data_IF_318436559872
#
_entry.id   IF_318436559872
#
_cell.length_a   1.000
_cell.length_b   1.000
_cell.length_c   1.000
_cell.angle_alpha   90.00
_cell.angle_beta   90.00
_cell.angle_gamma   90.00
#
_symmetry.space_group_name_H-M   'P 1'
#
loop_
_entity.id
_entity.type
_entity.pdbx_description
1 polymer ?
#
# COMPACT_ATOMS: atom_id res chain seq x y z
N UNK A 1 -56.99 46.28 16.30
CA UNK A 1 -56.98 47.50 17.24
C UNK A 1 -56.23 47.39 17.84
N UNK A 2 -54.83 47.75 18.00
CA UNK A 2 -54.21 49.11 18.27
C UNK A 2 -54.13 49.62 19.66
N UNK A 3 -52.97 50.26 20.06
CA UNK A 3 -51.55 50.22 19.73
C UNK A 3 -50.83 50.88 20.56
N UNK A 4 -49.38 50.81 20.45
CA UNK A 4 -48.16 51.82 21.01
C UNK A 4 -48.41 51.85 22.87
N UNK A 5 -46.59 51.75 23.31
CA UNK A 5 -45.58 51.64 22.73
C UNK A 5 -44.60 52.28 24.20
N UNK A 6 -43.47 52.20 23.88
CA UNK A 6 -42.63 53.24 24.29
C UNK A 6 -40.69 52.68 24.27
N UNK A 7 -39.72 53.13 23.44
CA UNK A 7 -38.80 52.41 23.21
C UNK A 7 -37.44 53.54 24.39
N UNK A 8 -36.67 53.18 24.62
CA UNK A 8 -35.65 54.00 25.17
C UNK A 8 -34.21 52.90 25.00
N UNK A 9 -33.78 53.53 23.50
CA UNK A 9 -31.95 53.54 23.34
C UNK A 9 -31.32 54.38 24.22
N UNK A 10 -30.09 53.18 24.54
CA UNK A 10 -28.98 54.57 25.25
C UNK A 10 -27.77 53.90 24.39
N UNK A 11 -26.84 54.65 23.99
CA UNK A 11 -26.08 55.00 22.80
C UNK A 11 -24.76 55.34 23.47
N UNK A 12 -23.89 54.89 22.74
CA UNK A 12 -22.51 55.15 22.61
C UNK A 12 -21.32 54.86 23.91
N UNK A 13 -20.04 54.96 23.58
CA UNK A 13 -19.46 55.62 22.18
C UNK A 13 -18.15 54.42 21.63
N UNK A 14 -18.16 55.07 20.35
CA UNK A 14 -16.57 54.67 19.71
C UNK A 14 -15.45 55.60 19.97
N UNK A 15 -14.27 55.52 20.13
CA UNK A 15 -13.48 56.29 20.07
C UNK A 15 -12.20 55.28 19.59
N UNK A 16 -11.28 55.47 18.31
CA UNK A 16 -10.00 55.67 17.85
C UNK A 16 -9.33 56.59 18.60
N UNK A 17 -7.59 56.52 18.34
CA UNK A 17 -6.85 55.93 17.81
C UNK A 17 -4.78 56.04 18.61
N UNK A 18 -4.35 55.45 17.56
CA UNK A 18 -3.10 55.42 17.66
C UNK A 18 -1.87 55.24 18.61
N UNK A 19 -1.12 54.17 17.91
CA UNK A 19 0.44 54.41 17.72
C UNK A 19 1.38 53.67 18.79
N UNK A 20 2.11 53.01 18.54
CA UNK A 20 3.63 53.08 18.24
C UNK A 20 4.27 51.73 17.81
N UNK A 21 4.36 51.94 16.42
CA UNK A 21 5.85 51.07 15.66
C UNK A 21 6.93 50.73 16.76
N UNK A 22 7.36 49.49 16.56
CA UNK A 22 9.19 49.13 16.51
C UNK A 22 9.80 48.47 15.33
N UNK A 23 10.32 48.77 14.68
CA UNK A 23 10.91 48.00 13.51
C UNK A 23 12.08 47.33 13.85
N UNK A 24 12.53 46.24 13.57
CA UNK A 24 13.71 45.92 13.02
C UNK A 24 14.04 45.19 11.79
N UNK A 25 14.14 46.04 10.69
CA UNK A 25 14.78 46.00 9.55
C UNK A 25 16.04 45.46 10.23
N UNK A 26 17.06 45.14 8.79
CA UNK A 26 17.55 44.75 7.18
C UNK A 26 18.46 44.00 7.51
N UNK A 27 18.88 43.49 6.20
CA UNK A 27 19.47 43.97 4.93
C UNK A 27 19.33 42.39 4.33
N UNK A 28 19.08 41.99 3.13
CA UNK A 28 18.50 43.18 1.77
C UNK A 28 19.90 42.72 0.36
N UNK A 29 18.73 43.01 -0.55
CA UNK A 29 19.51 43.55 -2.17
C UNK A 29 19.57 41.84 -2.92
N UNK A 30 18.67 41.86 -3.53
CA UNK A 30 18.41 42.29 -5.05
C UNK A 30 18.93 41.71 -6.11
N UNK A 31 18.87 40.99 -7.06
CA UNK A 31 18.02 40.86 -8.36
C UNK A 31 19.21 40.82 -9.61
N UNK A 32 18.64 39.83 -10.34
CA UNK A 32 18.96 40.32 -11.87
C UNK A 32 18.51 39.17 -12.68
N UNK A 33 17.74 38.44 -13.70
CA UNK A 33 17.81 38.06 -14.80
C UNK A 33 18.64 38.12 -16.12
N UNK A 34 19.33 37.44 -16.41
CA UNK A 34 19.65 37.86 -17.92
C UNK A 34 20.45 36.28 -18.29
N UNK A 35 20.25 35.77 -19.66
CA UNK A 35 20.58 34.98 -20.63
C UNK A 35 22.04 35.69 -20.93
N UNK A 36 22.62 34.13 -21.71
CA UNK A 36 23.40 34.25 -22.89
C UNK A 36 24.53 32.93 -22.31
N UNK A 37 24.29 32.11 -22.86
CA UNK A 37 24.71 31.69 -24.51
C UNK A 37 26.33 31.65 -24.95
N UNK A 38 27.33 31.47 -24.70
CA UNK A 38 28.52 31.38 -25.38
C UNK A 38 28.69 30.62 -26.47
N UNK A 39 28.95 31.50 -27.99
CA UNK A 39 29.42 30.22 -28.34
C UNK A 39 31.02 30.14 -29.11
N UNK A 40 30.65 28.86 -29.58
CA UNK A 40 32.07 28.02 -30.67
C UNK A 40 33.39 29.81 -31.27
N UNK A 41 34.13 29.11 -30.97
CA UNK A 41 34.89 29.85 -32.55
C UNK A 41 36.25 28.54 -32.56
N UNK A 42 37.10 29.05 -33.53
CA UNK A 42 37.48 27.43 -33.97
C UNK A 42 39.35 27.26 -33.91
N UNK A 43 39.69 26.70 -35.06
CA UNK A 43 40.54 26.36 -35.92
C UNK A 43 41.84 25.38 -35.33
N UNK A 44 42.28 24.40 -36.29
CA UNK A 44 43.55 24.20 -37.17
C UNK A 44 43.78 22.42 -37.10
N UNK A 45 43.68 22.12 -38.33
CA UNK A 45 44.14 20.90 -38.87
C UNK A 45 45.39 21.28 -39.38
N UNK A 46 46.39 20.65 -39.39
CA UNK A 46 46.82 20.06 -40.88
C UNK A 46 47.18 18.74 -41.00
N UNK A 47 48.21 18.12 -41.84
CA UNK A 47 47.78 17.23 -42.86
C UNK A 47 48.29 15.60 -42.76
N UNK A 48 47.37 14.80 -42.94
CA UNK A 48 47.38 13.90 -44.43
C UNK A 48 48.66 12.81 -43.98
N UNK A 49 49.06 11.37 -43.95
CA UNK A 49 49.87 10.54 -44.87
C UNK A 49 48.81 9.14 -45.14
N UNK A 50 48.32 8.98 -45.95
CA UNK A 50 47.94 8.37 -46.69
C UNK A 50 48.81 6.81 -46.70
N UNK A 51 48.77 5.61 -46.54
CA UNK A 51 49.18 4.56 -47.32
C UNK A 51 47.82 3.55 -47.39
N UNK A 52 47.42 3.44 -48.59
CA UNK A 52 46.71 2.22 -48.89
C UNK A 52 47.30 1.05 -49.09
N UNK A 53 46.78 -0.37 -48.39
CA UNK A 53 47.19 -1.43 -48.99
C UNK A 53 45.74 -2.61 -48.95
N UNK A 54 45.23 -2.66 -50.11
CA UNK A 54 44.18 -3.68 -50.33
C UNK A 54 44.33 -5.35 -49.97
N UNK A 55 43.27 -5.85 -49.32
CA UNK A 55 43.41 -7.44 -49.59
C UNK A 55 43.70 -8.08 -48.64
N UNK A 56 42.19 -8.43 -47.96
CA UNK A 56 41.60 -9.47 -48.83
C UNK A 56 40.05 -9.41 -48.53
N UNK A 57 38.98 -9.90 -48.74
CA UNK A 57 37.38 -10.15 -48.17
C UNK A 57 37.49 -11.67 -48.42
N UNK A 58 36.87 -12.03 -46.79
CA UNK A 58 36.54 -13.46 -46.66
C UNK A 58 35.13 -13.51 -46.00
N UNK A 59 34.03 -14.07 -46.48
CA UNK A 59 32.84 -13.91 -46.19
C UNK A 59 32.03 -13.85 -44.77
N UNK A 60 30.82 -13.11 -44.73
CA UNK A 60 30.42 -13.12 -43.42
C UNK A 60 29.83 -14.59 -43.22
N UNK A 61 29.94 -15.50 -42.46
CA UNK A 61 28.79 -16.74 -41.83
C UNK A 61 28.19 -15.88 -41.19
N UNK A 62 26.44 -15.82 -41.18
CA UNK A 62 25.82 -15.01 -40.61
C UNK A 62 25.46 -16.71 -40.19
N UNK A 63 25.72 -16.54 -38.51
CA UNK A 63 24.83 -17.45 -37.73
C UNK A 63 25.14 -17.11 -36.57
N UNK A 64 24.99 -16.11 -35.64
CA UNK A 64 24.19 -15.66 -34.56
C UNK A 64 22.77 -16.27 -34.17
N UNK A 65 23.06 -17.12 -33.67
CA UNK A 65 21.84 -17.61 -33.00
C UNK A 65 22.34 -16.93 -31.75
N UNK A 66 21.73 -16.27 -31.60
CA UNK A 66 21.16 -15.52 -30.17
C UNK A 66 21.04 -16.44 -29.30
N UNK A 67 21.31 -17.43 -28.29
CA UNK A 67 21.25 -17.82 -27.56
C UNK A 67 20.37 -17.57 -26.61
N UNK A 68 19.31 -16.89 -26.54
CA UNK A 68 18.22 -16.83 -25.31
C UNK A 68 18.42 -17.33 -24.07
N UNK A 69 19.49 -16.35 -23.56
CA UNK A 69 19.98 -17.19 -22.31
C UNK A 69 18.69 -16.47 -21.34
N UNK A 70 17.79 -17.48 -20.77
CA UNK A 70 16.65 -17.04 -20.11
C UNK A 70 17.70 -17.40 -19.10
N UNK A 71 18.50 -16.81 -18.00
CA UNK A 71 19.25 -16.77 -16.88
C UNK A 71 17.80 -17.41 -15.88
N UNK A 72 18.83 -18.49 -15.32
CA UNK A 72 17.31 -19.51 -14.62
C UNK A 72 17.25 -19.04 -13.35
N UNK A 73 16.28 -18.24 -13.22
CA UNK A 73 15.97 -17.56 -11.79
C UNK A 73 16.62 -18.40 -10.43
N UNK A 74 17.43 -18.01 -9.86
CA UNK A 74 18.14 -18.33 -8.66
C UNK A 74 17.39 -17.88 -7.53
N UNK A 75 16.93 -18.97 -7.02
CA UNK A 75 15.72 -18.92 -5.57
C UNK A 75 16.58 -19.48 -4.87
N UNK A 76 18.04 -19.90 -4.66
CA UNK A 76 18.45 -20.29 -3.20
C UNK A 76 19.05 -18.84 -2.29
N UNK A 77 19.03 -19.05 -0.98
CA UNK A 77 18.97 -18.51 0.22
C UNK A 77 17.71 -17.46 -0.21
N UNK A 78 16.43 -17.77 -0.87
CA UNK A 78 15.18 -16.98 -0.36
C UNK A 78 14.81 -18.24 0.85
N UNK A 79 13.92 -17.38 1.78
CA UNK A 79 13.17 -17.95 2.83
C UNK A 79 12.19 -18.83 1.85
N UNK A 80 12.11 -19.98 2.70
CA UNK A 80 11.07 -20.91 2.72
C UNK A 80 9.72 -20.59 2.79
N UNK A 81 8.42 -21.33 2.34
CA UNK A 81 7.42 -21.03 2.23
C UNK A 81 6.71 -21.24 4.23
N UNK A 82 7.34 -22.14 4.62
CA UNK A 82 7.19 -22.59 5.95
C UNK A 82 7.98 -21.06 6.90
N UNK A 83 8.78 -20.74 6.45
CA UNK A 83 10.11 -19.38 7.42
C UNK A 83 8.81 -18.12 6.98
N UNK A 84 8.16 -18.14 5.69
CA UNK A 84 7.28 -17.30 5.65
C UNK A 84 6.31 -16.76 6.50
N UNK A 85 5.57 -18.33 6.62
CA UNK A 85 4.32 -18.77 7.64
C UNK A 85 4.81 -18.28 8.67
N UNK A 86 6.07 -18.92 9.14
CA UNK A 86 6.51 -18.64 10.90
C UNK A 86 7.01 -17.07 11.07
N UNK A 87 6.73 -16.68 10.08
CA UNK A 87 6.93 -14.92 10.62
C UNK A 87 6.42 -14.86 11.72
N UNK A 88 6.92 -13.49 12.93
CA UNK A 88 6.16 -13.13 13.86
C UNK A 88 4.86 -12.08 13.61
N UNK A 89 3.96 -11.67 14.18
CA UNK A 89 3.09 -10.80 13.72
C UNK A 89 3.51 -9.38 13.89
N UNK A 90 4.46 -9.15 13.51
CA UNK A 90 5.17 -7.38 13.29
C UNK A 90 6.16 -7.30 12.27
N UNK A 91 5.98 -8.39 11.53
CA UNK A 91 6.65 -8.45 10.16
C UNK A 91 6.31 -9.26 9.13
N UNK A 92 6.31 -8.22 7.93
CA UNK A 92 6.06 -8.67 6.59
C UNK A 92 7.13 -9.75 5.93
N UNK A 93 7.04 -10.58 5.04
CA UNK A 93 7.93 -11.00 3.84
C UNK A 93 7.25 -11.32 2.70
N UNK A 94 8.07 -11.53 1.87
CA UNK A 94 7.80 -12.28 0.56
C UNK A 94 8.83 -13.44 -0.11
N UNK A 95 8.64 -14.47 -0.72
CA UNK A 95 8.86 -15.40 -1.12
C UNK A 95 8.79 -16.11 -2.47
N UNK A 96 9.90 -16.84 -3.29
CA UNK A 96 9.41 -16.88 -4.33
C UNK A 96 10.35 -18.17 -4.57
N UNK A 97 9.88 -19.68 -4.97
CA UNK A 97 10.03 -20.65 -5.12
C UNK A 97 10.03 -21.69 -6.48
N UNK A 98 10.41 -22.31 -6.83
CA UNK A 98 10.31 -23.58 -8.23
C UNK A 98 9.63 -24.67 -7.70
N UNK A 99 8.36 -24.83 -7.72
CA UNK A 99 7.49 -25.90 -7.74
C UNK A 99 6.65 -26.13 -8.52
N UNK A 100 6.07 -27.65 -9.37
CA UNK A 100 5.22 -27.33 -10.09
C UNK A 100 3.43 -28.09 -9.46
N UNK A 101 3.54 -27.95 -8.22
CA UNK A 101 2.34 -27.64 -7.21
C UNK A 101 1.88 -27.01 -6.39
N UNK A 102 1.03 -26.95 -6.12
CA UNK A 102 0.06 -25.57 -5.95
C UNK A 102 -0.82 -26.26 -4.74
N UNK A 103 -0.66 -25.54 -3.75
CA UNK A 103 -0.99 -26.79 -2.52
C UNK A 103 -2.29 -26.47 -1.45
N UNK A 104 -3.41 -25.50 -2.03
CA UNK A 104 -4.63 -25.13 -0.83
C UNK A 104 -5.65 -24.69 -2.13
N UNK A 105 -6.84 -23.94 -1.33
CA UNK A 105 -8.27 -23.83 -1.53
C UNK A 105 -8.04 -22.71 -2.82
N UNK A 106 -7.56 -22.59 -3.83
CA UNK A 106 -7.44 -21.61 -4.70
C UNK A 106 -8.62 -21.98 -6.04
N UNK A 107 -8.27 -20.44 -6.60
CA UNK A 107 -8.75 -20.04 -7.80
C UNK A 107 -7.73 -20.81 -8.58
N UNK A 108 -8.21 -22.04 -9.45
CA UNK A 108 -7.87 -22.63 -10.35
C UNK A 108 -7.86 -22.64 -11.39
N UNK A 109 -7.42 -22.48 -12.36
CA UNK A 109 -7.12 -21.79 -13.80
C UNK A 109 -6.29 -23.44 -14.48
N UNK A 110 -6.74 -23.54 -15.82
CA UNK A 110 -5.32 -24.64 -16.17
C UNK A 110 -4.03 -24.26 -15.83
N UNK A 111 -3.58 -23.42 -16.05
CA UNK A 111 -2.09 -22.71 -15.75
C UNK A 111 -1.92 -22.19 -14.62
N UNK A 112 -2.78 -21.54 -13.87
CA UNK A 112 -2.62 -20.58 -13.01
C UNK A 112 -2.95 -20.69 -11.86
N UNK A 113 -2.20 -20.29 -10.40
CA UNK A 113 -3.28 -20.21 -9.24
C UNK A 113 -3.80 -19.40 -8.70
N UNK A 114 -4.22 -18.74 -8.05
CA UNK A 114 -4.03 -17.93 -6.64
C UNK A 114 -5.04 -18.03 -5.90
N UNK A 115 -4.51 -18.05 -4.19
CA UNK A 115 -4.78 -18.24 -2.89
C UNK A 115 -4.35 -16.98 -2.21
N UNK A 116 -4.97 -16.29 -1.35
CA UNK A 116 -5.14 -15.76 0.21
C UNK A 116 -5.94 -15.95 1.12
N UNK A 117 -5.04 -16.01 2.17
CA UNK A 117 -5.37 -16.77 3.64
C UNK A 117 -4.77 -15.91 4.44
N UNK A 118 -5.61 -15.53 5.96
CA UNK A 118 -4.65 -15.03 6.99
C UNK A 118 -3.83 -16.11 7.65
N UNK A 119 -2.64 -15.85 8.04
CA UNK A 119 -0.96 -16.38 8.55
C UNK A 119 -0.89 -16.27 9.97
N UNK A 120 -1.02 -17.20 10.70
CA UNK A 120 -0.80 -17.37 12.56
C UNK A 120 -2.02 -16.74 12.83
N UNK A 121 -3.47 -17.54 12.64
CA UNK A 121 -4.36 -17.82 12.74
C UNK A 121 -5.33 -19.31 13.26
N UNK A 122 -6.01 -18.99 13.76
CA UNK A 122 -6.50 -20.74 13.75
C UNK A 122 -7.46 -20.74 12.92
N UNK A 123 -8.28 -20.17 12.68
CA UNK A 123 -8.89 -20.06 10.83
C UNK A 123 -8.63 -19.50 9.80
N UNK A 124 -8.14 -19.64 8.78
CA UNK A 124 -7.41 -19.27 7.80
C UNK A 124 -8.18 -18.33 6.76
N UNK A 125 -9.64 -17.77 6.98
CA UNK A 125 -10.63 -17.72 6.08
C UNK A 125 -11.65 -16.51 7.19
N UNK A 126 -11.36 -16.55 8.57
CA UNK A 126 -12.42 -16.15 9.36
C UNK A 126 -11.94 -15.73 10.87
N UNK A 127 -11.41 -14.28 11.46
CA UNK A 127 -10.78 -14.33 12.71
C UNK A 127 -11.98 -13.14 13.55
N UNK A 128 -11.66 -14.01 14.36
CA UNK A 128 -12.19 -13.57 15.99
C UNK A 128 -11.28 -12.24 16.47
N UNK A 129 -11.52 -10.83 17.33
CA UNK A 129 -10.71 -10.54 17.68
C UNK A 129 -11.41 -9.71 19.00
N UNK A 130 -10.69 -10.02 20.27
CA UNK A 130 -11.39 -9.06 21.47
C UNK A 130 -10.42 -8.48 22.51
N UNK A 131 -8.74 -8.65 22.03
CA UNK A 131 -7.86 -7.77 22.13
C UNK A 131 -7.33 -6.97 21.39
N UNK A 132 -6.20 -5.98 21.88
CA UNK A 132 -5.25 -5.78 20.46
C UNK A 132 -4.67 -6.63 19.76
N UNK A 133 -4.60 -6.48 18.44
CA UNK A 133 -3.86 -7.53 17.52
C UNK A 133 -3.47 -6.90 16.30
N UNK A 134 -2.30 -7.81 15.74
CA UNK A 134 -2.35 -7.58 14.89
C UNK A 134 -2.76 -8.70 13.80
N UNK A 135 -2.72 -8.69 12.13
CA UNK A 135 -3.38 -9.33 11.42
C UNK A 135 -2.36 -8.87 10.01
N UNK A 136 -2.01 -10.54 9.66
CA UNK A 136 -1.53 -10.93 8.60
C UNK A 136 -1.94 -11.55 7.62
N UNK A 137 -1.90 -11.50 5.92
CA UNK A 137 -2.59 -12.01 5.04
C UNK A 137 -1.50 -12.39 4.01
N UNK A 138 -1.68 -13.50 4.06
CA UNK A 138 -0.42 -14.21 2.48
C UNK A 138 -1.41 -14.40 1.40
N UNK A 139 -0.90 -13.75 0.36
CA UNK A 139 -1.11 -14.11 -1.22
C UNK A 139 -0.10 -15.34 -1.60
N UNK A 140 -0.68 -15.97 -2.66
CA UNK A 140 0.31 -16.94 -3.04
C UNK A 140 -0.10 -16.84 -4.71
N UNK A 141 0.58 -16.96 -5.68
CA UNK A 141 0.60 -16.89 -7.11
C UNK A 141 1.46 -18.04 -7.43
N UNK A 142 0.75 -19.04 -8.16
CA UNK A 142 1.80 -20.07 -9.14
C UNK A 142 1.00 -19.97 -9.90
N UNK A 143 2.25 -20.58 -11.17
CA UNK A 143 2.11 -20.57 -12.73
C UNK A 143 2.77 -21.66 -13.11
N UNK A 144 1.83 -22.48 -14.29
CA UNK A 144 2.83 -23.41 -15.15
C UNK A 144 3.15 -23.02 -16.62
N UNK A 145 2.84 -21.74 -16.81
CA UNK A 145 2.76 -20.74 -18.14
C UNK A 145 4.04 -19.73 -17.58
N UNK A 146 4.29 -19.28 -18.61
CA UNK A 146 5.18 -18.22 -18.24
C UNK A 146 3.84 -16.40 -18.38
N UNK A 147 4.12 -15.75 -18.05
CA UNK A 147 3.04 -14.67 -17.36
C UNK A 147 4.62 -13.28 -18.05
N UNK A 148 4.35 -12.64 -18.97
CA UNK A 148 5.10 -11.70 -19.31
C UNK A 148 4.81 -10.55 -18.36
N UNK A 149 5.83 -9.30 -18.44
CA UNK A 149 5.47 -7.86 -17.55
C UNK A 149 3.97 -7.30 -17.51
N UNK A 150 3.71 -6.91 -16.46
CA UNK A 150 2.23 -6.53 -16.53
C UNK A 150 0.98 -7.00 -17.12
N UNK A 151 0.92 -8.49 -17.13
CA UNK A 151 0.01 -9.03 -17.40
C UNK A 151 -0.77 -9.71 -16.46
N UNK A 152 0.01 -9.91 -15.23
CA UNK A 152 -0.83 -10.07 -13.69
C UNK A 152 -1.37 -8.99 -12.86
N UNK A 153 -2.86 -9.13 -12.81
CA UNK A 153 -3.04 -7.80 -11.63
C UNK A 153 -3.75 -8.52 -10.26
N UNK A 154 -3.63 -8.31 -9.23
CA UNK A 154 -4.12 -8.44 -7.96
C UNK A 154 -4.58 -7.16 -7.19
N UNK A 155 -6.02 -7.35 -7.06
CA UNK A 155 -6.56 -6.13 -6.17
C UNK A 155 -7.19 -6.62 -4.56
N UNK A 156 -6.86 -6.18 -4.01
CA UNK A 156 -7.55 -6.14 -2.40
C UNK A 156 -7.93 -4.78 -2.05
N UNK A 157 -9.25 -4.71 -1.12
CA UNK A 157 -9.07 -3.35 -0.40
C UNK A 157 -7.95 -3.11 0.75
N UNK A 158 -7.63 -2.05 0.67
CA UNK A 158 -6.47 -1.37 1.34
C UNK A 158 -7.00 -1.37 2.75
N UNK A 159 -8.20 -0.69 2.80
CA UNK A 159 -8.58 -0.72 4.61
C UNK A 159 -9.04 -2.11 5.11
N UNK A 160 -8.69 -2.59 6.06
CA UNK A 160 -9.18 -3.45 6.99
C UNK A 160 -10.40 -2.95 7.73
N UNK A 161 -10.55 -2.14 8.45
CA UNK A 161 -12.25 -1.91 8.84
C UNK A 161 -11.58 0.15 8.56
N UNK A 162 -12.89 0.35 9.49
CA UNK A 162 -12.96 2.18 9.64
C UNK A 162 -12.63 2.12 11.59
N UNK A 163 -11.58 2.78 11.80
CA UNK A 163 -11.78 3.26 13.37
C UNK A 163 -13.01 3.99 13.84
N UNK A 164 -13.44 4.13 15.33
CA UNK A 164 -14.16 5.05 16.01
C UNK A 164 -14.15 6.75 15.22
N UNK A 165 -12.99 6.44 15.14
CA UNK A 165 -12.65 8.13 14.58
C UNK A 165 -12.77 8.37 12.90
N UNK A 166 -13.47 7.45 12.50
CA UNK A 166 -13.84 7.24 10.94
C UNK A 166 -12.35 7.60 10.05
N UNK A 167 -11.12 7.28 10.74
CA UNK A 167 -10.04 6.72 10.13
C UNK A 167 -10.03 5.58 9.17
N UNK A 168 -9.62 5.47 7.87
CA UNK A 168 -9.37 3.67 7.88
C UNK A 168 -8.22 3.14 8.41
N UNK A 169 -8.43 1.83 8.80
CA UNK A 169 -6.80 0.85 9.30
C UNK A 169 -5.81 0.56 7.98
N UNK A 170 -5.20 1.42 7.55
CA UNK A 170 -4.44 1.12 6.11
C UNK A 170 -3.30 -0.01 6.91
N UNK A 171 -2.39 -0.61 5.72
CA UNK A 171 -1.08 -1.33 6.08
C UNK A 171 -0.37 -1.16 6.73
N UNK A 172 -0.02 -1.34 7.68
CA UNK A 172 1.40 -0.87 8.15
C UNK A 172 2.79 -1.37 7.10
N UNK A 173 2.63 -2.68 6.51
CA UNK A 173 3.94 -2.97 6.24
C UNK A 173 3.51 -3.87 5.13
N UNK A 174 3.90 -3.91 3.52
CA UNK A 174 3.45 -4.62 2.69
C UNK A 174 5.01 -5.40 1.88
N UNK A 175 4.84 -6.30 1.78
CA UNK A 175 6.17 -7.22 1.68
C UNK A 175 6.72 -6.78 0.47
N UNK A 176 6.27 -6.40 -0.53
CA UNK A 176 6.47 -6.21 -1.67
C UNK A 176 6.62 -4.40 -2.13
N UNK A 177 7.33 -4.06 -3.04
CA UNK A 177 7.69 -2.91 -2.96
C UNK A 177 6.76 -1.77 -3.36
N UNK A 178 6.44 -0.76 -2.54
CA UNK A 178 5.35 0.40 -3.20
C UNK A 178 6.24 1.01 -4.56
N UNK A 179 5.80 0.98 -5.58
CA UNK A 179 5.93 1.25 -7.54
C UNK A 179 4.99 1.19 -8.09
N UNK A 180 5.31 2.09 -9.14
CA UNK A 180 3.96 1.89 -10.27
C UNK A 180 4.73 1.55 -11.61
N UNK A 181 3.69 0.80 -12.54
CA UNK A 181 4.14 0.39 -13.93
C UNK A 181 5.10 0.89 -14.81
N UNK A 182 5.20 2.22 -14.70
CA UNK A 182 6.16 2.90 -15.24
C UNK A 182 7.24 2.89 -14.78
N UNK A 183 7.81 3.31 -13.29
CA UNK A 183 9.16 3.01 -12.34
C UNK A 183 8.59 1.91 -11.16
N UNK A 184 9.13 0.85 -12.03
CA UNK A 184 8.96 -0.71 -11.11
C UNK A 184 10.51 -0.79 -10.46
N UNK A 185 10.75 -1.56 -8.89
CA UNK A 185 11.70 -1.41 -7.95
C UNK A 185 11.86 -2.90 -7.66
N UNK A 186 13.18 -3.14 -8.83
CA UNK A 186 13.30 -5.00 -8.70
C UNK A 186 13.38 -5.79 -7.04
N UNK A 187 12.49 -6.67 -7.25
CA UNK A 187 13.01 -7.44 -5.91
C UNK A 187 13.71 -8.76 -6.47
N UNK A 188 14.22 -9.26 -5.62
CA UNK A 188 14.42 -10.55 -5.44
C UNK A 188 13.60 -12.06 -5.15
N UNK A 189 12.76 -11.19 -4.46
CA UNK A 189 11.82 -12.29 -3.23
C UNK A 189 10.52 -12.16 -4.24
N UNK A 190 10.40 -11.38 -4.42
CA UNK A 190 8.85 -11.25 -5.61
C UNK A 190 8.82 -10.84 -7.30
N UNK A 191 8.14 -11.25 -7.80
CA UNK A 191 7.70 -10.27 -9.30
C UNK A 191 6.84 -9.44 -9.20
N UNK A 192 6.22 -9.32 -8.10
CA UNK A 192 4.91 -8.03 -7.68
C UNK A 192 5.65 -7.00 -7.44
N UNK A 193 5.34 -5.86 -7.93
CA UNK A 193 4.91 -4.21 -7.20
C UNK A 193 3.53 -4.04 -6.30
N UNK A 194 3.65 -3.09 -5.79
CA UNK A 194 1.90 -2.54 -5.70
C UNK A 194 2.22 -1.46 -5.49
N UNK A 195 0.77 -0.87 -6.15
CA UNK A 195 0.50 0.50 -5.59
C UNK A 195 -0.80 1.22 -5.22
N UNK A 196 -1.07 1.81 -5.03
CA UNK A 196 -2.52 2.21 -4.11
C UNK A 196 -3.53 2.84 -4.88
N UNK A 197 -4.84 2.26 -5.57
CA UNK A 197 -5.32 3.05 -6.34
C UNK A 197 -6.72 3.87 -5.46
N UNK A 198 -6.45 4.96 -4.72
CA UNK A 198 -7.03 5.85 -4.26
C UNK A 198 -8.47 6.04 -4.53
N UNK A 199 -8.93 5.99 -5.75
CA UNK A 199 -10.28 6.17 -6.69
C UNK A 199 -10.76 4.77 -6.09
N UNK A 200 -10.70 3.33 -6.11
CA UNK A 200 -11.05 2.23 -6.04
C UNK A 200 -11.06 2.15 -4.35
N UNK A 201 -10.10 2.46 -3.43
CA UNK A 201 -9.80 2.31 -2.49
C UNK A 201 -9.03 1.03 -2.31
N UNK A 202 -8.16 0.07 -3.66
CA UNK A 202 -7.40 -1.10 -3.09
C UNK A 202 -6.01 -0.38 -3.32
N UNK A 203 -5.54 -1.86 -2.98
CA UNK A 203 -3.71 -2.10 -2.79
C UNK A 203 -3.97 -2.74 -4.83
N UNK A 204 -2.77 -2.85 -5.49
CA UNK A 204 -2.94 -2.81 -6.53
C UNK A 204 -1.62 -3.45 -6.96
N UNK A 205 -1.53 -4.95 -6.78
CA UNK A 205 -0.36 -5.58 -7.00
C UNK A 205 -0.47 -6.10 -8.65
N UNK A 206 0.54 -5.83 -9.36
CA UNK A 206 1.38 -6.19 -11.02
C UNK A 206 2.62 -6.96 -10.76
N UNK A 207 2.66 -7.23 -11.80
CA UNK A 207 4.21 -8.58 -12.00
C UNK A 207 4.68 -7.14 -13.19
N UNK A 208 6.08 -6.81 -12.39
CA UNK A 208 6.89 -6.15 -12.97
C UNK A 208 8.27 -6.35 -13.71
N UNK A 209 8.06 -7.89 -13.82
CA UNK A 209 8.86 -8.61 -14.69
C UNK A 209 8.20 -10.04 -15.32
N UNK A 210 8.58 -10.73 -16.33
CA UNK A 210 8.09 -12.23 -16.44
C UNK A 210 8.16 -12.76 -15.04
N UNK A 211 7.03 -13.99 -15.13
CA UNK A 211 6.94 -15.14 -13.54
C UNK A 211 6.63 -16.05 -14.90
N UNK A 212 7.93 -16.32 -14.73
CA UNK A 212 8.06 -18.02 -15.40
C UNK A 212 7.31 -18.94 -15.07
N UNK A 213 7.27 -20.09 -15.87
CA UNK A 213 6.27 -21.16 -16.09
C UNK A 213 6.89 -22.27 -14.72
N UNK A 214 5.96 -22.78 -13.74
CA UNK A 214 6.95 -23.81 -12.60
C UNK A 214 7.16 -22.93 -10.98
N UNK A 215 6.70 -21.36 -11.65
CA UNK A 215 7.63 -21.17 -10.38
C UNK A 215 6.06 -20.46 -9.65
N UNK A 216 6.33 -20.06 -7.92
CA UNK A 216 5.59 -19.76 -6.87
C UNK A 216 5.87 -18.49 -6.48
N UNK A 217 5.22 -17.24 -6.15
CA UNK A 217 5.26 -16.17 -5.43
C UNK A 217 4.15 -16.28 -4.09
N UNK A 218 4.93 -16.20 -3.13
CA UNK A 218 4.25 -15.24 -1.77
C UNK A 218 4.92 -14.26 -1.51
N UNK A 219 3.85 -13.44 -0.94
CA UNK A 219 3.99 -12.36 -0.38
C UNK A 219 2.69 -11.92 1.10
N UNK A 220 3.22 -11.53 1.91
CA UNK A 220 2.15 -11.15 3.07
C UNK A 220 2.14 -9.43 3.28
N UNK A 221 1.12 -9.07 3.82
CA UNK A 221 0.33 -7.62 4.09
C UNK A 221 0.24 -7.51 5.15
N UNK A 222 0.45 -6.85 6.58
CA UNK A 222 0.34 -6.64 7.90
C UNK A 222 -0.44 -5.09 8.03
N UNK A 223 -1.51 -5.88 8.86
CA UNK A 223 -2.05 -4.36 9.48
C UNK A 223 -1.39 -4.66 10.91
N UNK A 224 -0.77 -3.98 11.82
CA UNK A 224 0.36 -4.18 12.88
C UNK A 224 -0.34 -3.14 14.18
N UNK A 225 -0.97 -3.78 15.19
CA UNK A 225 -0.75 -3.21 16.29
C UNK A 225 -2.58 -2.62 16.81
N UNK A 226 -3.20 -2.94 15.73
CA UNK A 226 -4.83 -2.40 15.88
C UNK A 226 -5.04 -2.46 17.49
N UNK A 227 -5.47 -1.44 17.97
CA UNK A 227 -6.06 -0.79 19.07
C UNK A 227 -7.34 -1.39 19.23
N UNK A 228 -7.98 -2.56 20.03
CA UNK A 228 -9.16 -2.91 19.92
C UNK A 228 -10.21 -2.01 20.71
N UNK A 229 -9.94 -1.16 21.29
CA UNK A 229 -10.30 0.33 22.02
C UNK A 229 -10.79 1.63 21.42
N UNK A 230 -9.80 1.51 20.00
CA UNK A 230 -10.13 2.46 18.88
C UNK A 230 -10.84 1.94 18.00
N UNK A 231 -11.55 0.84 17.76
CA UNK A 231 -12.45 -0.51 16.64
C UNK A 231 -13.67 0.12 18.02
N UNK A 232 -14.74 0.14 16.90
CA UNK A 232 -16.25 0.13 17.64
C UNK A 232 -16.60 -1.54 17.74
N UNK A 233 -17.30 -1.88 18.61
CA UNK A 233 -17.41 -3.19 19.10
C UNK A 233 -18.38 -3.78 18.05
N UNK A 234 -18.41 -5.03 17.38
CA UNK A 234 -18.68 -5.78 16.46
C UNK A 234 -18.68 -5.09 15.14
N UNK A 235 -18.09 -4.29 14.65
CA UNK A 235 -17.67 -3.88 13.58
C UNK A 235 -16.50 -5.46 12.91
N UNK A 236 -17.12 -5.28 11.68
CA UNK A 236 -16.72 -6.51 10.91
C UNK A 236 -16.27 -5.91 9.94
N UNK A 237 -15.15 -7.19 8.97
CA UNK A 237 -14.54 -6.35 7.73
C UNK A 237 -14.51 -7.78 6.61
N UNK A 238 -14.27 -7.51 5.77
CA UNK A 238 -14.33 -7.88 4.62
C UNK A 238 -13.26 -7.64 3.57
N UNK A 239 -12.26 -8.78 3.03
CA UNK A 239 -11.01 -8.25 2.63
C UNK A 239 -11.17 -9.15 1.34
N UNK A 240 -12.26 -8.65 -0.17
CA UNK A 240 -12.31 -9.56 -1.11
C UNK A 240 -10.58 -9.69 -1.86
N UNK A 241 -10.18 -10.84 -2.15
CA UNK A 241 -8.86 -10.40 -3.15
C UNK A 241 -9.42 -10.59 -5.19
N UNK A 242 -9.01 -10.31 -5.53
CA UNK A 242 -9.78 -10.46 -6.85
C UNK A 242 -8.04 -10.30 -7.92
N UNK A 243 -8.23 -11.15 -8.82
CA UNK A 243 -7.22 -11.33 -9.97
C UNK A 243 -7.80 -11.16 -11.16
N UNK A 244 -6.83 -10.87 -11.95
CA UNK A 244 -7.03 -10.77 -13.51
C UNK A 244 -5.33 -10.94 -14.24
N UNK A 245 -5.66 -12.11 -15.06
CA UNK A 245 -4.45 -12.43 -15.89
C UNK A 245 -4.58 -12.31 -17.35
N UNK A 246 -3.62 -12.44 -17.91
CA UNK A 246 -3.96 -11.73 -19.00
C UNK A 246 -2.85 -12.63 -19.91
N UNK A 247 -3.74 -13.80 -20.52
CA UNK A 247 -3.30 -14.97 -21.46
C UNK A 247 -3.17 -13.93 -22.81
N UNK A 248 -1.32 -14.12 -23.32
CA UNK A 248 -0.96 -14.15 -24.57
C UNK A 248 -1.15 -15.39 -25.56
N UNK A 249 -1.51 -15.16 -26.57
CA UNK A 249 -2.23 -16.07 -27.82
C UNK A 249 -0.94 -16.84 -28.41
N UNK A 250 -1.03 -18.09 -28.50
CA UNK A 250 0.33 -19.18 -29.12
C UNK A 250 0.60 -19.08 -30.01
N UNK A 251 -0.46 -18.41 -31.09
CA UNK A 251 -0.65 -18.06 -32.52
C UNK A 251 -0.67 -16.55 -32.59
N UNK A 252 -0.13 -16.44 -33.93
CA UNK A 252 -0.21 -15.09 -34.65
C UNK A 252 -1.46 -15.25 -35.18
N UNK A 253 -2.95 -14.17 -34.72
CA UNK A 253 -4.52 -14.05 -35.28
C UNK A 253 -5.24 -14.51 -34.35
N UNK A 254 -4.39 -15.57 -32.92
CA UNK A 254 -5.73 -15.47 -31.56
C UNK A 254 -5.62 -14.25 -30.99
N UNK A 255 -6.98 -13.99 -30.18
CA UNK A 255 -7.26 -13.23 -29.66
C UNK A 255 -6.86 -13.42 -27.64
N UNK A 256 -6.39 -11.98 -26.99
CA UNK A 256 -5.84 -12.10 -26.05
C UNK A 256 -6.69 -12.54 -25.16
N UNK A 257 -6.60 -13.12 -24.12
CA UNK A 257 -8.05 -14.06 -22.95
C UNK A 257 -7.64 -13.28 -22.24
N UNK A 258 -8.56 -12.69 -21.70
CA UNK A 258 -8.61 -12.03 -19.99
C UNK A 258 -8.82 -13.15 -19.10
N UNK A 259 -8.54 -13.83 -17.86
CA UNK A 259 -9.02 -14.86 -17.37
C UNK A 259 -8.89 -13.34 -15.88
N UNK A 260 -10.53 -13.94 -15.46
CA UNK A 260 -10.25 -13.30 -14.26
C UNK A 260 -11.02 -14.09 -12.99
N UNK A 261 -10.91 -13.87 -11.63
CA UNK A 261 -11.09 -14.68 -10.18
C UNK A 261 -11.58 -13.87 -9.35
N UNK A 262 -12.46 -14.48 -8.59
CA UNK A 262 -12.79 -13.65 -7.06
C UNK A 262 -12.37 -14.67 -6.14
N UNK A 263 -11.94 -14.33 -5.36
CA UNK A 263 -11.88 -15.49 -4.22
C UNK A 263 -13.36 -14.79 -3.11
N UNK A 264 -12.85 -16.00 -2.27
CA UNK A 264 -14.09 -16.18 -0.65
C UNK A 264 -13.26 -15.05 -0.02
N UNK A 265 -14.12 -13.84 0.68
CA UNK A 265 -13.38 -13.08 1.42
C UNK A 265 -12.91 -13.33 2.74
N UNK A 266 -11.97 -13.01 2.93
CA UNK A 266 -11.45 -12.92 4.44
C UNK A 266 -11.56 -12.18 5.30
N UNK A 267 -12.59 -12.25 6.30
CA UNK A 267 -13.98 -11.64 7.19
C UNK A 267 -13.37 -11.99 8.50
N UNK A 268 -13.96 -11.15 9.54
CA UNK A 268 -13.27 -11.38 10.90
C UNK A 268 -14.40 -10.42 11.64
N UNK A 269 -14.19 -10.47 12.79
CA UNK A 269 -15.60 -9.27 13.72
C UNK A 269 -14.25 -9.28 14.78
N UNK A 270 -14.45 -8.01 15.63
CA UNK A 270 -14.04 -7.38 16.86
C UNK A 270 -15.29 -8.36 17.89
N UNK A 271 -15.20 -8.66 19.00
CA UNK A 271 -15.77 -9.15 20.29
C UNK A 271 -15.40 -8.46 21.43
N UNK A 272 -15.76 -7.11 21.54
CA UNK A 272 -15.24 -6.32 22.45
C UNK A 272 -15.63 -6.09 23.88
N UNK A 273 -14.65 -6.80 24.93
CA UNK A 273 -16.08 -5.80 26.36
C UNK A 273 -15.12 -5.10 27.37
N UNK A 274 -15.12 -4.46 28.05
CA UNK A 274 -14.94 -3.55 28.88
C UNK A 274 -15.56 -3.94 31.04
N UNK A 275 -14.88 -4.47 31.37
CA UNK A 275 -15.18 -4.63 32.76
C UNK A 275 -14.45 -3.44 33.91
N UNK A 276 -15.38 -2.72 34.21
CA UNK A 276 -14.47 -2.18 34.71
C UNK A 276 -14.87 -2.25 36.70
N UNK A 277 -13.38 -2.63 37.02
CA UNK A 277 -13.40 -3.66 38.12
C UNK A 277 -13.44 -2.75 39.43
N UNK A 278 -12.56 -1.69 39.64
CA UNK A 278 -12.41 -0.77 40.35
C UNK A 278 -12.95 1.07 40.73
N UNK A 279 -13.30 1.67 41.02
CA UNK A 279 -13.77 3.03 40.49
C UNK A 279 -13.00 3.76 41.66
N UNK A 280 -11.62 4.76 41.71
CA UNK A 280 -11.78 5.53 42.96
C UNK A 280 -12.25 7.19 43.09
N UNK A 281 -12.54 7.55 43.37
CA UNK A 281 -12.77 8.84 43.61
C UNK A 281 -12.22 10.15 44.66
N UNK A 282 -11.33 11.05 43.93
CA UNK A 282 -10.80 12.27 44.88
C UNK A 282 -12.09 13.46 44.42
N UNK A 283 -11.89 13.89 45.98
CA UNK A 283 -12.96 15.02 45.55
C UNK A 283 -11.88 16.22 45.14
N UNK A 284 -12.78 17.20 44.13
CA UNK A 284 -11.59 18.05 43.51
C UNK A 284 -12.15 19.52 44.53
N UNK A 285 -11.87 20.01 45.04
CA UNK A 285 -11.84 21.41 45.91
C UNK A 285 -11.11 22.09 45.65
N UNK A 286 -12.09 22.98 44.91
CA UNK A 286 -11.73 24.89 44.33
C UNK A 286 -12.86 25.91 45.22
N UNK A 287 -12.34 27.12 45.81
CA UNK A 287 -13.16 28.34 46.49
C UNK A 287 -14.01 27.64 47.25
N UNK A 288 -13.66 27.11 48.35
CA UNK A 288 -14.19 26.66 49.31
C UNK A 288 -15.51 25.53 49.08
N UNK A 289 -15.58 24.98 47.85
CA UNK A 289 -16.64 24.04 47.54
C UNK A 289 -16.01 22.80 47.06
N UNK A 290 -16.95 22.02 47.15
CA UNK A 290 -16.15 20.22 46.91
C UNK A 290 -17.22 19.79 46.38
N UNK A 291 -16.19 19.32 44.55
CA UNK A 291 -16.90 18.88 43.91
C UNK A 291 -16.32 17.12 43.46
N UNK A 292 -17.78 16.39 43.40
CA UNK A 292 -17.00 15.03 43.69
C UNK A 292 -17.70 14.49 42.24
N UNK A 293 -16.85 14.21 41.25
CA UNK A 293 -17.52 13.72 39.85
C UNK A 293 -18.10 12.29 40.41
N UNK A 294 -19.64 12.50 39.62
CA UNK A 294 -20.10 11.23 39.80
C UNK A 294 -20.11 10.48 38.33
N UNK A 295 -19.55 8.88 38.32
CA UNK A 295 -20.39 8.42 37.48
C UNK A 295 -21.94 7.85 37.26
N UNK A 296 -22.66 8.37 36.62
CA UNK A 296 -24.03 8.12 36.30
C UNK A 296 -24.20 7.11 35.07
N UNK A 297 -25.25 6.28 35.68
CA UNK A 297 -25.93 5.52 34.41
C UNK A 297 -26.95 6.70 33.98
N UNK A 298 -27.24 5.93 32.85
CA UNK A 298 -28.08 6.87 31.71
C UNK A 298 -29.44 7.27 32.86
N UNK A 299 -29.81 6.28 33.00
CA UNK A 299 -31.21 6.14 34.36
C UNK A 299 -31.19 7.16 35.20
N UNK A 300 -30.09 7.61 35.62
CA UNK A 300 -29.39 8.60 36.95
C UNK A 300 -29.80 9.69 36.15
N UNK A 301 -28.77 9.89 34.94
CA UNK A 301 -29.12 11.19 34.50
C UNK A 301 -30.36 11.63 34.12
N UNK A 302 -31.29 10.33 33.07
CA UNK A 302 -32.55 10.95 33.17
C UNK A 302 -33.51 11.22 33.94
N UNK A 303 -33.22 10.84 35.29
CA UNK A 303 -34.29 11.30 36.40
C UNK A 303 -33.55 13.03 37.29
N UNK A 304 -32.76 13.12 36.87
CA UNK A 304 -32.53 15.01 36.82
C UNK A 304 -33.23 16.08 36.63
#
# INVERSE_FOLDING_TARGET
PETGGDTLAEELPAGEDASAEEVLAGNGSSSEEASAEDEIQPGETPPGNDILQEGEIQPEDENSQSEDQTEEEDFDNLMTLDELKDLDNTTAGSTMWKSGFSLFRMIKKEDWSFDAYYVNQEDDHYVEKNQDFSLKYQMEFHTSRNFPEGTVEIRIPSALLIYRDKTPALPDDVAVPLAYPDHPIPSRSTPFDYYIDDEAGELVFFNYREISAGSNAAWQVLYKGLKIMEITDGTEWSLTPKISATIQPAEEGEEVVIETGTLEPLTGRTDSSVTLSSISKMPYSASGKSYTPGLYTESQVKSY
#
